data_IF_069559168051
#
_entry.id   IF_069559168051
#
_cell.length_a   1.000
_cell.length_b   1.000
_cell.length_c   1.000
_cell.angle_alpha   90.00
_cell.angle_beta   90.00
_cell.angle_gamma   90.00
#
_symmetry.space_group_name_H-M   'P 1'
#
loop_
_entity.id
_entity.type
_entity.pdbx_description
1 polymer ?
#
# COMPACT_ATOMS: atom_id res chain seq x y z
N UNK A 1 25.10 -1.77 7.25
CA UNK A 1 23.64 -0.81 7.77
C UNK A 1 22.62 -0.86 6.81
N UNK A 2 23.13 -0.42 5.55
CA UNK A 2 21.78 -0.84 4.40
C UNK A 2 20.63 -1.74 4.24
N UNK A 3 21.61 -2.84 4.64
CA UNK A 3 20.70 -4.56 4.37
C UNK A 3 19.65 -4.73 5.41
N UNK A 4 20.46 -4.17 6.64
CA UNK A 4 19.29 -4.15 7.84
C UNK A 4 17.88 -3.55 7.87
N UNK A 5 17.97 -2.47 7.34
CA UNK A 5 17.12 -1.68 6.69
C UNK A 5 16.11 -2.20 5.63
N UNK A 6 17.05 -2.46 4.57
CA UNK A 6 15.85 -2.93 3.61
C UNK A 6 15.55 -4.35 4.26
N UNK A 7 15.78 -5.30 5.17
CA UNK A 7 15.17 -6.60 5.54
C UNK A 7 13.84 -6.04 6.65
N UNK A 8 14.38 -4.83 7.44
CA UNK A 8 13.34 -4.14 8.55
C UNK A 8 12.01 -3.53 7.63
N UNK A 9 12.63 -3.00 6.67
CA UNK A 9 11.42 -2.67 5.54
C UNK A 9 10.74 -3.44 4.82
N UNK A 10 11.12 -4.75 4.98
CA UNK A 10 10.32 -6.16 4.15
C UNK A 10 9.52 -6.85 5.39
N UNK A 11 9.91 -7.14 6.32
CA UNK A 11 9.02 -7.33 8.12
C UNK A 11 8.15 -6.17 7.99
N UNK A 12 8.01 -4.97 7.75
CA UNK A 12 6.83 -4.08 8.52
C UNK A 12 6.33 -4.04 7.16
N UNK A 13 6.58 -3.80 5.90
CA UNK A 13 5.18 -3.96 5.10
C UNK A 13 4.58 -5.95 5.35
N UNK A 14 5.29 -6.62 5.42
CA UNK A 14 4.58 -7.66 5.92
C UNK A 14 3.70 -7.72 7.16
N UNK A 15 3.83 -6.85 7.94
CA UNK A 15 3.04 -7.16 9.04
C UNK A 15 2.26 -5.83 8.82
N UNK A 16 2.35 -5.23 7.39
CA UNK A 16 0.76 -3.99 7.27
C UNK A 16 0.06 -4.94 6.31
N UNK A 17 0.74 -5.90 5.43
CA UNK A 17 -0.17 -6.92 4.78
C UNK A 17 -1.17 -7.83 5.90
N UNK A 18 -0.61 -8.29 6.40
CA UNK A 18 -1.01 -8.79 7.79
C UNK A 18 -2.40 -8.39 8.15
N UNK A 19 -2.11 -7.19 9.02
CA UNK A 19 -2.68 -6.06 9.23
C UNK A 19 -4.21 -5.96 8.57
N UNK A 20 -3.59 -5.40 7.09
CA UNK A 20 -4.72 -5.49 5.67
C UNK A 20 -5.48 -5.98 5.79
N UNK A 21 -5.18 -7.82 5.93
CA UNK A 21 -6.39 -8.97 5.86
C UNK A 21 -6.81 -9.02 6.87
N UNK A 22 -6.65 -9.15 8.00
CA UNK A 22 -7.08 -9.00 9.28
C UNK A 22 -8.49 -8.02 9.67
N UNK A 23 -7.84 -6.71 9.32
CA UNK A 23 -8.35 -5.66 8.99
C UNK A 23 -9.72 -5.85 8.02
N UNK A 24 -9.45 -6.18 6.95
CA UNK A 24 -10.60 -5.93 5.57
C UNK A 24 -11.70 -7.09 6.25
N UNK A 25 -10.81 -8.49 6.21
CA UNK A 25 -12.19 -9.83 7.00
C UNK A 25 -13.06 -9.11 7.86
N UNK A 26 -12.23 -8.61 8.93
CA UNK A 26 -12.94 -8.32 10.43
C UNK A 26 -14.42 -7.22 10.07
N UNK A 27 -13.73 -6.37 9.46
CA UNK A 27 -14.55 -5.11 8.89
C UNK A 27 -15.51 -5.40 7.48
N UNK A 28 -15.32 -7.05 6.96
CA UNK A 28 -16.16 -7.43 5.54
C UNK A 28 -16.11 -6.28 4.87
N UNK A 29 -15.07 -5.78 4.34
CA UNK A 29 -14.16 -4.62 3.60
C UNK A 29 -13.21 -4.92 2.82
N UNK A 30 -12.99 -4.56 1.76
CA UNK A 30 -11.58 -4.45 1.51
C UNK A 30 -10.36 -3.33 1.85
N UNK A 31 -8.91 -3.43 2.29
CA UNK A 31 -8.73 -2.71 3.06
C UNK A 31 -7.56 -1.99 2.15
N UNK A 32 -7.29 -2.35 0.90
CA UNK A 32 -6.19 -1.83 -0.13
C UNK A 32 -6.97 -1.05 -1.41
N UNK A 33 -6.67 -0.10 -1.93
CA UNK A 33 -7.40 0.49 -3.21
C UNK A 33 -6.78 -0.40 -4.04
N UNK A 34 -8.36 -0.63 -5.16
CA UNK A 34 -7.82 -1.84 -6.06
C UNK A 34 -6.72 -0.88 -7.33
N UNK A 35 -6.41 0.23 -7.22
CA UNK A 35 -5.15 0.75 -8.51
C UNK A 35 -3.82 0.41 -7.88
N UNK A 36 -3.62 0.03 -6.24
CA UNK A 36 -2.36 0.53 -5.17
C UNK A 36 -2.21 -1.16 -5.43
N UNK A 37 -3.45 -1.97 -5.07
CA UNK A 37 -3.71 -3.72 -5.04
C UNK A 37 -2.89 -3.96 -6.38
N UNK A 38 -3.06 -3.85 -7.41
CA UNK A 38 -3.07 -3.88 -9.10
C UNK A 38 -1.43 -3.92 -9.28
N UNK A 39 -0.83 -2.70 -8.87
CA UNK A 39 0.10 -2.38 -8.94
C UNK A 39 1.09 -3.11 -8.04
N UNK A 40 0.63 -2.87 -6.90
CA UNK A 40 1.69 -4.26 -5.72
C UNK A 40 2.08 -5.86 -6.56
N UNK A 41 0.87 -6.06 -7.18
CA UNK A 41 0.63 -7.41 -7.87
C UNK A 41 1.49 -7.45 -8.80
N UNK A 42 1.59 -6.23 -9.48
CA UNK A 42 2.55 -6.44 -11.01
C UNK A 42 3.86 -6.24 -10.56
N UNK A 43 3.87 -5.19 -9.39
CA UNK A 43 5.44 -4.98 -9.31
C UNK A 43 6.10 -7.08 -8.49
N UNK A 44 5.25 -7.14 -7.34
CA UNK A 44 5.85 -8.18 -6.95
C UNK A 44 6.31 -9.50 -7.99
N UNK A 45 4.99 -9.66 -8.72
CA UNK A 45 5.29 -10.93 -9.75
C UNK A 45 6.69 -10.21 -10.74
N UNK A 46 6.75 -9.47 -11.34
CA UNK A 46 7.79 -8.54 -11.98
C UNK A 46 8.91 -8.94 -11.41
N UNK A 47 9.09 -8.87 -10.39
CA UNK A 47 10.44 -8.73 -9.48
C UNK A 47 10.59 -9.95 -8.94
N UNK A 48 9.64 -10.66 -8.74
CA UNK A 48 9.97 -12.73 -8.05
C UNK A 48 10.14 -13.10 -9.85
N UNK A 49 9.04 -13.20 -10.85
CA UNK A 49 9.53 -14.06 -11.88
C UNK A 49 9.92 -13.38 -13.44
N UNK A 50 10.21 -12.26 -13.78
CA UNK A 50 10.60 -11.93 -14.96
C UNK A 50 12.03 -10.98 -14.85
N UNK A 51 12.15 -9.78 -13.89
CA UNK A 51 13.52 -9.82 -13.35
C UNK A 51 13.89 -9.78 -11.96
N UNK A 52 13.42 -10.86 -11.62
CA UNK A 52 13.68 -11.51 -10.16
C UNK A 52 15.36 -11.24 -9.65
N UNK A 53 14.43 -9.62 -8.33
CA UNK A 53 15.63 -9.75 -7.74
C UNK A 53 16.53 -10.91 -7.03
N UNK A 54 17.71 -10.37 -6.25
CA UNK A 54 18.46 -11.16 -5.71
C UNK A 54 18.02 -11.39 -4.56
N UNK A 55 18.75 -12.44 -3.90
CA UNK A 55 17.94 -12.79 -2.28
C UNK A 55 19.16 -11.80 -1.41
N UNK A 56 18.77 -11.39 -0.10
CA UNK A 56 17.01 -11.51 0.40
C UNK A 56 15.45 -11.36 -0.02
N UNK A 57 15.81 -10.42 -0.90
CA UNK A 57 14.78 -9.28 -1.48
C UNK A 57 13.55 -10.30 -2.63
N UNK A 58 14.30 -11.35 -2.92
CA UNK A 58 13.29 -12.31 -3.96
C UNK A 58 13.05 -12.86 -3.53
N UNK A 59 12.98 -13.30 -1.49
CA UNK A 59 12.05 -14.33 -0.90
C UNK A 59 11.16 -13.40 -0.13
N UNK A 60 11.52 -12.15 -0.04
CA UNK A 60 10.83 -11.10 0.86
C UNK A 60 9.76 -11.14 -0.42
N UNK A 61 9.63 -10.40 -1.95
CA UNK A 61 9.19 -10.65 -2.97
C UNK A 61 7.66 -11.29 -2.99
N UNK A 62 8.49 -12.56 -2.89
CA UNK A 62 7.31 -13.98 -2.75
C UNK A 62 6.54 -14.35 -1.63
N UNK A 63 7.13 -13.09 -0.71
CA UNK A 63 6.07 -13.52 0.37
C UNK A 63 4.50 -12.47 0.76
N UNK A 64 5.60 -11.37 -0.07
CA UNK A 64 4.79 -10.05 -0.20
C UNK A 64 3.09 -10.27 -1.47
N UNK A 65 3.77 -11.39 -2.33
CA UNK A 65 2.86 -11.55 -3.69
C UNK A 65 2.01 -12.22 -3.12
N UNK A 66 2.42 -13.36 -2.43
CA UNK A 66 1.32 -14.43 -1.42
C UNK A 66 0.37 -13.79 -0.57
N UNK A 67 1.10 -12.65 -0.08
CA UNK A 67 -0.28 -12.01 1.03
C UNK A 67 -0.69 -10.87 -0.17
N UNK A 68 -0.54 -10.55 -1.29
CA UNK A 68 -1.51 -10.09 -1.81
C UNK A 68 -2.63 -10.10 -2.29
N UNK A 69 -2.25 -12.20 -3.18
CA UNK A 69 -2.95 -12.90 -3.44
C UNK A 69 -4.38 -12.79 -2.49
N UNK A 70 -3.79 -12.64 -1.16
CA UNK A 70 -5.12 -13.14 -0.19
C UNK A 70 -5.78 -11.64 -0.01
N UNK A 71 -5.12 -10.53 0.21
CA UNK A 71 -5.92 -9.28 -0.15
C UNK A 71 -6.91 -9.03 -1.49
N UNK A 72 -6.28 -9.54 -2.81
CA UNK A 72 -6.81 -9.67 -3.54
C UNK A 72 -8.33 -10.51 -3.45
N UNK A 73 -8.20 -11.64 -2.55
CA UNK A 73 -9.39 -12.17 -2.79
C UNK A 73 -10.83 -12.12 -1.88
N UNK A 74 -9.93 -11.00 -0.86
CA UNK A 74 -10.53 -10.13 0.21
C UNK A 74 -11.23 -8.89 -0.54
N UNK A 75 -10.33 -8.47 -1.66
CA UNK A 75 -11.08 -7.44 -2.56
C UNK A 75 -12.28 -7.98 -3.37
N UNK A 76 -12.15 -9.21 -4.48
CA UNK A 76 -12.99 -9.60 -4.67
C UNK A 76 -14.31 -9.92 -3.85
N UNK A 77 -14.30 -10.73 -2.70
CA UNK A 77 -15.20 -11.30 -1.48
C UNK A 77 -15.76 -9.51 -1.01
N UNK A 78 -15.09 -8.51 -1.31
CA UNK A 78 -15.61 -7.14 -0.68
C UNK A 78 -16.34 -6.46 -1.33
N UNK A 79 -15.50 -6.07 -2.60
CA UNK A 79 -15.20 -5.01 -3.62
C UNK A 79 -16.45 -4.77 -4.49
N UNK A 80 -17.25 -5.80 -4.63
CA UNK A 80 -18.54 -5.51 -5.64
C UNK A 80 -19.50 -4.68 -5.13
N UNK A 81 -19.75 -5.03 -3.49
CA UNK A 81 -20.73 -4.26 -2.73
C UNK A 81 -20.18 -2.74 -1.80
N UNK A 82 -18.76 -2.27 -2.03
CA UNK A 82 -18.14 -1.26 -2.05
C UNK A 82 -18.08 0.03 -2.82
N UNK A 83 -17.60 -0.65 -4.00
CA UNK A 83 -17.61 -0.43 -5.23
C UNK A 83 -18.99 0.25 -6.13
N UNK A 84 -20.06 1.32 -5.23
CA UNK A 84 -21.42 1.50 -5.46
C UNK A 84 -21.04 1.98 -7.05
N UNK A 85 -19.89 3.32 -7.48
CA UNK A 85 -20.27 3.76 -8.52
C UNK A 85 -19.77 3.06 -9.52
N UNK A 86 -19.18 1.71 -9.65
CA UNK A 86 -19.14 1.43 -10.71
C UNK A 86 -20.12 0.01 -11.24
N UNK A 87 -20.78 0.03 -12.13
CA UNK A 87 -21.48 -1.52 -12.49
C UNK A 87 -21.24 -2.42 -12.16
N UNK A 88 -22.21 -3.77 -11.44
CA UNK A 88 -21.53 -4.66 -11.35
C UNK A 88 -20.71 -5.67 -12.29
N UNK A 89 -21.42 -5.31 -13.13
CA UNK A 89 -20.83 -6.05 -15.13
C UNK A 89 -19.17 -5.30 -15.09
N UNK A 90 -19.03 -4.16 -14.71
CA UNK A 90 -17.97 -3.31 -14.90
C UNK A 90 -17.03 -3.67 -13.96
N UNK A 91 -17.41 -4.78 -13.01
CA UNK A 91 -16.65 -4.87 -11.64
C UNK A 91 -14.96 -5.41 -12.19
N UNK A 92 -15.00 -6.91 -12.61
CA UNK A 92 -13.86 -7.71 -13.34
C UNK A 92 -13.34 -7.01 -14.55
N UNK A 93 -13.91 -6.46 -15.39
CA UNK A 93 -13.03 -5.83 -16.63
C UNK A 93 -12.04 -4.54 -16.26
N UNK A 94 -13.20 -3.69 -15.23
CA UNK A 94 -12.27 -2.70 -14.52
C UNK A 94 -11.12 -3.08 -13.89
N UNK A 95 -11.31 -3.99 -13.27
CA UNK A 95 -10.01 -4.84 -12.48
C UNK A 95 -9.31 -5.31 -13.19
N UNK A 96 -9.43 -5.88 -14.65
CA UNK A 96 -8.81 -6.51 -15.60
C UNK A 96 -7.69 -5.58 -16.15
N UNK A 97 -8.93 -4.60 -16.29
CA UNK A 97 -8.22 -3.49 -17.48
C UNK A 97 -7.13 -2.79 -16.33
N UNK A 98 -7.20 -2.46 -15.18
CA UNK A 98 -6.21 -1.89 -14.43
C UNK A 98 -5.26 -3.07 -13.56
N UNK A 99 -5.41 -3.99 -13.81
CA UNK A 99 -4.35 -5.21 -13.96
C UNK A 99 -3.41 -5.01 -14.74
N UNK A 100 -3.88 -5.09 -15.68
CA UNK A 100 -3.13 -4.82 -16.99
C UNK A 100 -2.48 -4.05 -17.15
N UNK A 101 -2.93 -2.79 -16.92
CA UNK A 101 -2.37 -1.56 -17.26
C UNK A 101 -1.22 -1.26 -16.58
N UNK A 102 -1.42 -1.59 -15.09
CA UNK A 102 -0.47 -1.48 -13.89
C UNK A 102 0.65 -2.44 -13.91
N UNK A 103 0.41 -3.79 -14.87
CA UNK A 103 1.81 -4.35 -15.21
C UNK A 103 2.42 -3.70 -16.51
N UNK A 104 1.84 -3.29 -17.36
CA UNK A 104 2.01 -2.91 -18.76
C UNK A 104 3.04 -1.44 -18.02
N UNK A 105 2.64 -0.75 -17.18
CA UNK A 105 3.31 0.68 -16.56
C UNK A 105 4.32 0.22 -15.97
N UNK A 106 4.28 -1.45 -15.34
CA UNK A 106 5.60 -1.16 -14.20
C UNK A 106 6.49 -1.93 -15.23
N UNK A 107 6.17 -2.67 -15.95
CA UNK A 107 7.31 -3.34 -17.19
C UNK A 107 8.21 -1.94 -17.81
N UNK A 108 7.14 -1.62 -18.07
CA UNK A 108 7.60 -0.96 -19.31
C UNK A 108 8.92 0.28 -18.65
N UNK A 109 8.02 0.65 -17.46
CA UNK A 109 8.91 2.19 -16.86
C UNK A 109 10.23 1.37 -16.40
N UNK A 110 10.46 0.01 -15.85
CA UNK A 110 11.53 -0.67 -15.89
C UNK A 110 12.70 -0.98 -16.83
N UNK A 111 12.29 -1.28 -18.22
CA UNK A 111 12.67 -1.09 -19.48
C UNK A 111 13.05 0.38 -20.05
N UNK A 112 12.58 1.20 -19.78
CA UNK A 112 12.82 2.57 -20.21
C UNK A 112 13.60 3.43 -19.72
N UNK A 113 13.61 2.99 -18.51
CA UNK A 113 14.71 3.67 -17.24
C UNK A 113 15.38 3.03 -17.24
N UNK A 114 15.89 1.63 -17.52
CA UNK A 114 16.76 0.87 -17.10
C UNK A 114 16.99 0.45 -15.70
N UNK A 115 15.52 0.70 -14.79
CA UNK A 115 15.61 0.26 -13.62
C UNK A 115 15.34 -1.15 -12.93
N UNK A 116 16.40 -1.90 -13.57
CA UNK A 116 16.71 -3.16 -13.04
C UNK A 116 15.75 -3.68 -11.30
N UNK A 117 16.62 -2.76 -10.13
CA UNK A 117 15.61 -2.53 -9.44
C UNK A 117 14.44 -2.44 -8.94
N UNK A 118 14.05 -1.74 -9.93
CA UNK A 118 12.27 -1.58 -9.87
C UNK A 118 11.92 -0.16 -8.85
N UNK A 119 13.29 0.90 -8.49
CA UNK A 119 13.47 1.54 -7.55
C UNK A 119 11.88 2.47 -7.93
N UNK A 120 12.07 3.61 -9.27
CA UNK A 120 11.13 4.42 -9.82
C UNK A 120 9.86 3.76 -9.33
N UNK A 121 9.43 2.33 -9.68
CA UNK A 121 7.97 2.35 -9.58
C UNK A 121 7.67 1.16 -8.40
N UNK A 122 8.57 1.48 -7.45
CA UNK A 122 8.10 0.89 -5.72
C UNK A 122 7.94 2.43 -5.36
N UNK A 123 8.69 3.26 -5.61
CA UNK A 123 8.48 4.82 -4.57
C UNK A 123 7.24 4.94 -5.40
N UNK A 124 7.31 4.67 -6.52
CA UNK A 124 5.72 5.70 -7.52
C UNK A 124 4.65 4.88 -6.87
N UNK A 125 4.38 3.73 -7.03
CA UNK A 125 3.56 3.14 -6.17
C UNK A 125 3.00 3.30 -5.20
N UNK A 126 4.07 3.35 -3.86
CA UNK A 126 3.92 3.74 -2.84
C UNK A 126 3.61 5.21 -2.53
N UNK A 127 3.84 6.36 -2.83
CA UNK A 127 3.32 7.13 -3.26
C UNK A 127 1.48 7.60 -3.39
N UNK A 128 1.27 6.59 -4.63
CA UNK A 128 0.10 6.94 -5.24
C UNK A 128 -0.80 6.04 -4.21
N UNK A 129 -0.28 4.50 -3.47
CA UNK A 129 -1.25 4.24 -2.56
C UNK A 129 -1.07 4.65 -1.14
N UNK A 130 -0.34 5.46 -0.74
CA UNK A 130 -0.14 6.58 0.69
C UNK A 130 -1.81 7.46 0.32
N UNK A 131 -1.42 8.18 -0.73
CA UNK A 131 -2.85 8.99 -1.47
C UNK A 131 -4.16 8.45 -1.76
N UNK A 132 -4.44 7.29 -2.08
CA UNK A 132 -5.28 6.20 -2.51
C UNK A 132 -5.87 6.06 -1.01
N UNK A 133 -5.27 5.62 0.06
CA UNK A 133 -5.60 5.35 1.21
C UNK A 133 -6.01 6.61 2.03
N UNK A 134 -5.79 7.86 2.17
CA UNK A 134 -6.53 9.07 2.09
C UNK A 134 -8.00 9.24 1.84
N UNK A 135 -7.95 9.20 0.16
CA UNK A 135 -9.03 8.92 -0.27
C UNK A 135 -10.14 8.04 -0.35
N UNK A 136 -9.39 6.87 0.10
CA UNK A 136 -10.71 5.60 0.51
C UNK A 136 -11.21 6.20 2.23
N UNK A 137 -9.98 6.32 2.70
CA UNK A 137 -10.71 7.18 4.52
C UNK A 137 -11.96 8.06 4.23
N UNK A 138 -11.54 9.20 3.15
CA UNK A 138 -12.42 10.39 3.16
C UNK A 138 -13.91 9.87 2.62
N UNK A 139 -13.85 8.85 1.48
CA UNK A 139 -14.96 8.56 0.60
C UNK A 139 -15.48 7.63 1.57
N UNK A 140 -15.47 6.80 2.52
CA UNK A 140 -16.16 6.04 3.55
C UNK A 140 -16.24 6.75 4.58
N UNK A 141 -15.88 8.16 5.33
CA UNK A 141 -15.69 8.19 6.20
C UNK A 141 -16.12 7.84 7.10
N UNK A 142 -15.41 6.62 7.38
CA UNK A 142 -15.33 5.76 8.36
C UNK A 142 -13.50 5.00 8.41
N UNK A 143 -13.53 4.13 9.38
CA UNK A 143 -11.82 3.57 9.40
C UNK A 143 -12.43 2.31 8.82
N UNK A 144 -13.62 1.50 8.45
CA UNK A 144 -13.36 0.30 8.23
C UNK A 144 -12.10 -0.37 6.87
N UNK A 145 -11.50 -1.42 7.45
CA UNK A 145 -10.76 -1.83 6.48
C UNK A 145 -9.49 -1.35 6.83
N UNK A 146 -9.14 -0.59 7.57
CA UNK A 146 -8.18 0.58 7.81
C UNK A 146 -7.94 0.65 9.33
N UNK A 147 -6.86 0.99 9.84
CA UNK A 147 -6.23 0.99 11.17
C UNK A 147 -5.38 1.56 11.29
N UNK A 148 -5.01 2.63 12.42
CA UNK A 148 -3.83 3.50 13.17
C UNK A 148 -2.13 2.27 13.04
N UNK A 149 -2.53 1.02 13.24
CA UNK A 149 -1.22 0.07 12.85
C UNK A 149 -0.86 0.16 11.58
N UNK A 150 -2.31 -0.41 10.84
CA UNK A 150 -1.66 -0.37 9.32
C UNK A 150 -0.91 0.68 8.61
N UNK A 151 -1.37 2.49 8.87
CA UNK A 151 -0.73 3.44 9.01
C UNK A 151 0.81 3.61 9.39
N UNK A 152 0.86 3.50 10.87
CA UNK A 152 2.50 3.20 11.37
C UNK A 152 3.49 2.39 10.56
N UNK A 153 2.44 1.29 10.68
CA UNK A 153 3.56 -0.03 10.18
C UNK A 153 4.38 0.32 8.55
N UNK A 154 3.44 0.74 7.76
CA UNK A 154 3.14 1.20 6.21
C UNK A 154 4.32 2.17 6.45
N UNK A 155 4.39 3.10 6.96
CA UNK A 155 4.75 4.50 7.53
C UNK A 155 6.64 4.37 7.63
N UNK A 156 6.29 2.80 8.95
CA UNK A 156 8.15 2.70 9.10
C UNK A 156 8.88 2.06 8.12
N UNK A 157 7.78 0.82 7.61
CA UNK A 157 8.07 0.20 6.52
C UNK A 157 8.93 0.92 5.35
N UNK A 158 8.12 2.36 5.10
CA UNK A 158 8.82 2.75 3.57
C UNK A 158 9.79 3.97 4.28
N UNK A 159 9.65 4.18 5.41
CA UNK A 159 10.79 5.52 5.86
C UNK A 159 12.10 4.28 5.87
N UNK A 160 12.37 3.11 6.54
CA UNK A 160 13.21 2.38 6.08
C UNK A 160 13.81 1.92 4.94
N UNK A 161 12.59 2.04 4.13
CA UNK A 161 12.95 1.90 2.29
C UNK A 161 14.00 3.14 2.27
N UNK A 162 13.22 4.25 1.90
CA UNK A 162 13.90 5.33 2.17
C UNK A 162 15.56 5.76 2.53
N UNK A 163 15.19 5.47 3.75
CA UNK A 163 16.54 5.96 4.42
C UNK A 163 17.69 4.45 3.73
N UNK A 164 17.32 2.99 4.09
CA UNK A 164 18.57 2.44 3.49
C UNK A 164 18.96 2.20 1.62
N UNK A 165 17.58 3.01 0.69
CA UNK A 165 18.31 2.97 -0.33
C UNK A 165 18.61 4.40 -0.42
N UNK A 166 18.75 5.64 -0.34
CA UNK A 166 19.38 6.49 0.24
C UNK A 166 20.96 6.25 0.37
N UNK A 167 20.93 5.25 1.53
CA UNK A 167 22.55 5.15 1.67
C UNK A 167 23.26 4.22 0.82
N UNK A 168 22.27 3.23 0.55
CA UNK A 168 23.10 2.08 -0.66
C UNK A 168 23.42 2.72 -1.89
N UNK A 169 22.53 4.01 -2.18
CA UNK A 169 22.71 3.67 -3.44
C UNK A 169 22.96 5.67 -3.67
N UNK A 170 24.18 6.08 -3.48
CA UNK A 170 24.01 7.04 -3.95
C UNK A 170 23.83 8.61 -4.65
N UNK A 171 23.81 7.61 -6.09
CA UNK A 171 23.99 8.17 -7.41
C UNK A 171 22.49 8.48 -7.72
N UNK A 172 21.81 6.86 -7.56
CA UNK A 172 20.40 7.05 -7.95
C UNK A 172 19.61 7.32 -7.05
N UNK A 173 19.51 6.62 -5.41
CA UNK A 173 19.17 7.00 -4.39
C UNK A 173 18.87 8.88 -3.32
N UNK A 174 19.90 9.61 -4.43
CA UNK A 174 20.30 10.65 -4.05
C UNK A 174 19.83 11.66 -5.03
N UNK A 175 19.47 10.96 -5.76
CA UNK A 175 17.95 11.78 -7.32
C UNK A 175 17.37 12.77 -6.56
N UNK A 176 17.26 13.94 -7.15
CA UNK A 176 16.14 15.05 -6.52
C UNK A 176 14.34 14.42 -6.55
N UNK A 177 14.54 13.14 -7.66
CA UNK A 177 13.01 12.74 -7.85
C UNK A 177 12.87 11.26 -6.57
N UNK A 178 13.87 11.03 -6.18
CA UNK A 178 13.74 10.21 -5.28
C UNK A 178 13.86 10.78 -4.07
N UNK A 179 14.52 11.81 -3.65
CA UNK A 179 14.38 12.88 -2.52
C UNK A 179 13.05 13.42 -2.14
N UNK A 180 12.44 13.51 -3.44
CA UNK A 180 10.74 13.94 -3.49
C UNK A 180 10.02 12.74 -3.08
N UNK A 181 10.52 11.24 -3.23
CA UNK A 181 9.15 10.51 -3.55
C UNK A 181 9.43 10.73 -1.94
N UNK A 182 10.41 10.27 -1.60
CA UNK A 182 10.49 9.90 0.01
C UNK A 182 9.98 10.63 1.55
N UNK A 183 9.95 12.16 0.78
CA UNK A 183 9.66 13.67 1.74
C UNK A 183 8.09 13.72 1.08
N UNK A 184 7.58 12.99 -0.03
CA UNK A 184 6.11 13.04 -0.34
C UNK A 184 5.44 11.59 0.67
N UNK A 185 5.91 10.43 0.27
CA UNK A 185 5.52 9.60 0.86
C UNK A 185 5.28 10.06 2.72
N UNK A 186 6.14 10.52 2.84
CA UNK A 186 6.20 10.46 4.24
C UNK A 186 5.41 11.57 4.82
N UNK A 187 5.31 12.76 4.18
CA UNK A 187 4.11 13.24 4.51
C UNK A 187 2.70 13.09 4.37
N UNK A 188 2.25 12.38 3.17
CA UNK A 188 1.51 11.60 3.01
C UNK A 188 0.73 10.67 4.11
N UNK A 189 2.03 9.83 4.80
CA UNK A 189 1.83 8.49 5.67
C UNK A 189 1.30 9.05 7.12
N UNK A 190 2.06 10.38 7.25
CA UNK A 190 1.31 11.14 8.08
C UNK A 190 0.23 11.86 8.81
N UNK A 191 -0.13 12.23 7.36
CA UNK A 191 -1.59 12.88 7.01
C UNK A 191 -2.42 11.84 6.98
N UNK A 192 -2.28 10.64 6.54
CA UNK A 192 -3.26 9.67 6.41
C UNK A 192 -3.09 9.09 8.12
N UNK A 193 -2.27 8.91 9.05
CA UNK A 193 -2.09 8.60 10.07
C UNK A 193 -2.85 9.47 10.99
N UNK A 194 -2.37 10.68 11.13
CA UNK A 194 -3.76 11.96 11.84
C UNK A 194 -4.53 11.31 11.27
N UNK A 195 -5.10 11.70 10.58
CA UNK A 195 -6.70 11.49 10.10
C UNK A 195 -7.60 9.67 10.55
N UNK A 196 -6.66 9.02 10.57
CA UNK A 196 -7.07 7.81 11.27
C UNK A 196 -7.47 8.20 12.47
N UNK A 197 -6.53 8.90 13.10
CA UNK A 197 -6.48 9.13 14.95
C UNK A 197 -7.75 9.79 15.22
N UNK A 198 -7.55 11.04 14.07
CA UNK A 198 -8.97 11.97 14.56
C UNK A 198 -10.37 11.73 14.36
N UNK A 199 -10.20 10.45 13.26
CA UNK A 199 -11.80 9.64 13.15
C UNK A 199 -11.66 8.51 14.22
N UNK A 200 -11.17 8.11 15.00
CA UNK A 200 -10.81 7.26 16.23
C UNK A 200 -11.78 8.05 17.35
N UNK A 201 -11.06 9.05 17.42
CA UNK A 201 -11.18 10.15 18.64
C UNK A 201 -12.78 10.39 18.18
N UNK A 202 -13.32 10.68 17.49
CA UNK A 202 -14.34 11.07 17.14
C UNK A 202 -15.34 10.52 17.73
N UNK A 203 -15.35 8.86 16.53
CA UNK A 203 -16.35 8.10 16.78
C UNK A 203 -16.65 7.88 18.26
N UNK A 204 -15.27 7.69 19.44
CA UNK A 204 -15.39 7.41 20.90
C UNK A 204 -15.74 8.38 20.94
N UNK A 205 -15.86 10.24 20.92
CA UNK A 205 -16.43 11.04 21.93
C UNK A 205 -17.95 11.06 21.71
N UNK A 206 -18.81 10.37 20.07
CA UNK A 206 -19.72 10.69 19.81
C UNK A 206 -20.29 9.24 20.91
N UNK A 207 -20.21 8.11 21.33
CA UNK A 207 -20.35 6.78 21.71
C UNK A 207 -20.65 7.62 23.31
N UNK A 208 -19.57 8.25 23.76
CA UNK A 208 -19.71 8.51 25.26
C UNK A 208 -20.98 9.85 25.19
N UNK A 209 -21.19 10.64 24.76
CA UNK A 209 -22.34 11.66 24.34
C UNK A 209 -23.34 10.92 24.48
N UNK A 210 -23.59 9.86 23.35
CA UNK A 210 -25.01 8.95 23.28
C UNK A 210 -25.03 7.90 24.92
N UNK A 211 -24.03 7.86 25.42
CA UNK A 211 -24.01 7.13 26.61
C UNK A 211 -24.45 7.87 27.91
N UNK A 212 -24.27 9.01 27.59
CA UNK A 212 -24.76 10.11 28.95
C UNK A 212 -25.72 11.29 28.60
N UNK A 213 -26.72 10.72 27.30
CA UNK A 213 -27.75 11.28 26.87
C UNK A 213 -28.64 10.41 27.29
N UNK A 214 -28.20 9.35 27.29
CA UNK A 214 -29.34 7.67 28.32
C UNK A 214 -29.44 7.66 29.68
N UNK A 215 -28.97 8.13 30.13
CA UNK A 215 -29.03 8.32 32.07
C UNK A 215 -29.99 9.51 32.20
#
# INVERSE_FOLDING_TARGET
>A
MGTYLMLGSGAFWILTYILLIQRGFKDQTYGMPLVALCANLSWEFIFSFIHPHQPPQLQINIVWLMLDLIILYGFFKFGQSELKDIPNKLFYPVFILTLFTSFCCVLLITDEFQDWSGAYTAFGQNLLMSILFIDMLTKRNTVRGQSIFIAIFKMIGTLLASIGFYINHPTQGRSLLFIFLYTAIFVFDLIYAGMIAMKIKSFEKKKLNHALTRQ
#
